data_IF_236391607841
#
_entry.id   IF_236391607841
#
_cell.length_a   1.000
_cell.length_b   1.000
_cell.length_c   1.000
_cell.angle_alpha   90.00
_cell.angle_beta   90.00
_cell.angle_gamma   90.00
#
_symmetry.space_group_name_H-M   'P 1'
#
loop_
_entity.id
_entity.type
_entity.pdbx_description
1 polymer ?
#
# COMPACT_ATOMS: atom_id res chain seq x y z
N UNK A 1 9.83 -12.41 8.92
CA UNK A 1 9.11 -12.23 8.23
C UNK A 1 8.34 -10.68 8.17
N UNK A 2 8.25 -10.08 9.26
CA UNK A 2 7.81 -8.87 9.68
C UNK A 2 8.50 -7.79 8.44
N UNK A 3 9.88 -7.92 8.40
CA UNK A 3 10.80 -7.32 7.42
C UNK A 3 10.31 -7.23 6.23
N UNK A 4 9.78 -8.15 5.50
CA UNK A 4 9.66 -8.78 4.28
C UNK A 4 7.97 -7.99 3.81
N UNK A 5 7.22 -8.24 4.97
CA UNK A 5 5.75 -7.97 4.98
C UNK A 5 5.85 -5.83 4.39
N UNK A 6 6.29 -5.76 5.54
CA UNK A 6 7.14 -3.86 5.14
C UNK A 6 7.54 -3.32 3.69
N UNK A 7 8.44 -4.27 3.72
CA UNK A 7 8.93 -4.05 2.38
C UNK A 7 8.08 -4.38 0.91
N UNK A 8 7.06 -5.62 1.31
CA UNK A 8 6.31 -5.12 0.66
C UNK A 8 5.06 -4.65 0.65
N UNK A 9 5.05 -3.70 1.56
CA UNK A 9 3.81 -2.76 1.64
C UNK A 9 4.33 -1.43 1.09
N UNK A 10 5.35 -0.79 1.20
CA UNK A 10 6.70 0.37 0.52
C UNK A 10 6.49 0.24 -0.71
N UNK A 11 6.85 -0.88 -1.31
CA UNK A 11 6.66 -0.64 -2.62
C UNK A 11 5.82 -0.90 -3.45
N UNK A 12 4.71 -1.57 -2.69
CA UNK A 12 3.13 -1.38 -3.60
C UNK A 12 2.79 0.32 -3.43
N UNK A 13 2.88 0.99 -1.99
CA UNK A 13 3.14 2.57 -2.01
C UNK A 13 3.70 2.95 -2.85
N UNK A 14 4.76 3.03 -3.52
CA UNK A 14 5.31 3.41 -4.37
C UNK A 14 5.24 3.12 -5.94
N UNK A 15 4.28 2.36 -5.97
CA UNK A 15 3.61 1.98 -7.43
C UNK A 15 3.06 3.17 -8.17
N UNK A 16 1.82 3.88 -7.59
CA UNK A 16 1.44 5.01 -8.44
C UNK A 16 2.74 5.81 -8.85
N UNK A 17 3.89 6.04 -8.05
CA UNK A 17 4.93 7.36 -8.49
C UNK A 17 5.17 6.99 -10.02
N UNK A 18 5.01 5.50 -10.32
CA UNK A 18 5.57 5.18 -11.46
C UNK A 18 4.78 4.77 -12.54
N UNK A 19 3.14 4.11 -12.05
CA UNK A 19 2.30 3.78 -13.01
C UNK A 19 1.40 4.45 -13.16
N UNK A 20 1.40 5.61 -12.58
CA UNK A 20 -0.40 6.37 -12.27
C UNK A 20 0.77 8.08 -12.07
N UNK A 21 1.38 8.64 -12.77
CA UNK A 21 2.02 10.09 -13.19
C UNK A 21 0.87 10.88 -12.64
N UNK A 22 0.31 10.86 -12.55
CA UNK A 22 -1.20 11.52 -11.99
C UNK A 22 -1.57 11.77 -10.75
N UNK A 23 -0.85 13.33 -9.79
CA UNK A 23 -1.50 13.24 -8.27
C UNK A 23 -2.90 13.39 -8.38
N UNK A 24 -3.46 12.58 -8.76
CA UNK A 24 -5.28 12.47 -8.93
C UNK A 24 -5.54 11.79 -7.60
N UNK A 25 -6.72 11.87 -7.30
CA UNK A 25 -7.60 11.55 -6.23
C UNK A 25 -7.62 9.92 -6.48
N UNK A 26 -7.60 9.54 -7.35
CA UNK A 26 -6.93 7.86 -7.66
C UNK A 26 -5.85 7.36 -7.31
N UNK A 27 -4.89 8.33 -6.99
CA UNK A 27 -3.69 7.77 -6.40
C UNK A 27 -3.84 8.06 -5.06
N UNK A 28 -4.77 8.64 -4.54
CA UNK A 28 -4.72 9.10 -3.02
C UNK A 28 -6.01 7.29 -2.21
N UNK A 29 -6.58 7.46 -3.28
CA UNK A 29 -7.42 6.22 -3.23
C UNK A 29 -6.99 4.86 -3.08
N UNK A 30 -5.94 4.80 -4.04
CA UNK A 30 -4.88 3.90 -3.93
C UNK A 30 -4.23 3.88 -2.98
N UNK A 31 -3.80 4.52 -2.09
CA UNK A 31 -3.10 4.36 -1.08
C UNK A 31 -3.63 4.10 0.25
N UNK A 32 -4.69 4.68 -0.19
CA UNK A 32 -5.97 4.18 1.69
C UNK A 32 -6.60 3.05 1.39
N UNK A 33 -6.44 2.15 -0.73
CA UNK A 33 -6.95 0.81 0.25
C UNK A 33 -5.62 0.02 0.50
N UNK A 34 -4.53 -0.06 0.13
CA UNK A 34 -3.20 -0.79 0.52
C UNK A 34 -3.12 -0.77 1.50
N UNK A 35 -2.92 1.05 2.37
CA UNK A 35 -3.34 0.83 3.86
C UNK A 35 -3.94 0.68 4.18
N UNK A 36 -5.19 -0.04 4.30
CA UNK A 36 -6.55 -0.81 5.05
C UNK A 36 -6.30 -2.00 4.60
N UNK A 37 -5.81 -2.49 3.76
CA UNK A 37 -5.37 -4.29 3.57
C UNK A 37 -4.36 -4.75 4.25
N UNK A 38 -3.66 -3.67 4.53
CA UNK A 38 -2.44 -4.07 4.91
C UNK A 38 -2.58 -4.41 6.65
N UNK A 39 -3.30 -3.14 7.17
CA UNK A 39 -4.01 -2.92 8.92
C UNK A 39 -4.91 -4.37 8.70
N UNK A 40 -5.50 -4.61 8.07
CA UNK A 40 -7.01 -5.70 8.09
C UNK A 40 -5.69 -6.96 7.92
N UNK A 41 -5.04 -7.38 7.05
CA UNK A 41 -3.96 -8.29 7.65
C UNK A 41 -3.26 -8.75 8.44
N UNK A 42 -2.73 -7.43 9.17
CA UNK A 42 -2.47 -7.80 10.68
C UNK A 42 -3.17 -8.08 11.29
N UNK A 43 -4.07 -7.28 11.37
CA UNK A 43 -5.27 -6.99 12.89
C UNK A 43 -6.26 -8.94 12.70
N UNK A 44 -5.79 -9.56 11.57
CA UNK A 44 -6.32 -10.56 11.53
C UNK A 44 -5.31 -11.94 11.91
N UNK A 45 -4.31 -11.55 11.33
CA UNK A 45 -3.12 -12.40 11.19
C UNK A 45 -2.44 -12.02 12.82
N UNK A 46 -3.49 -11.55 13.98
CA UNK A 46 -2.97 -11.51 15.54
C UNK A 46 -3.15 -12.63 15.83
#
# INVERSE_FOLDING_TARGET
>A
MKLLEGLIVVLAMIVPFFAIKSYDLSTYIYWCIVASLYLAYIAVRW
#
